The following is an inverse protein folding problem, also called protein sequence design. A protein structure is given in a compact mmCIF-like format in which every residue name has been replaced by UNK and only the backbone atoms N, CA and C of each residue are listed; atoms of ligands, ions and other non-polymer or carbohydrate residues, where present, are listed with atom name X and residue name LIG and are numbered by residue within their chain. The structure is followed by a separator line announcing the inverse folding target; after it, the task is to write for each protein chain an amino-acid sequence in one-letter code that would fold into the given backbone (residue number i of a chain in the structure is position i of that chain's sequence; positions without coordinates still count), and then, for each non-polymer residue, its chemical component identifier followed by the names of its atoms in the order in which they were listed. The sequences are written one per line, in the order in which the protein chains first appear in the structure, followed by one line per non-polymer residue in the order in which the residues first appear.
data_IF_332576639213
#
_entry.id   IF_332576639213
#
_cell.length_a   1.000
_cell.length_b   1.000
_cell.length_c   1.000
_cell.angle_alpha   90.00
_cell.angle_beta   90.00
_cell.angle_gamma   90.00
#
_symmetry.space_group_name_H-M   'P 1'
#
loop_
_entity.id
_entity.type
_entity.pdbx_description
1 polymer ?
#
# COMPACT_ATOMS: atom_id res chain seq x y z
N UNK A 1 5.62 7.60 -20.88
CA UNK A 1 5.65 6.53 -21.99
C UNK A 1 6.18 7.21 -23.72
N UNK A 2 6.77 8.44 -23.49
CA UNK A 2 7.75 9.07 -24.71
C UNK A 2 8.80 8.95 -24.85
N UNK A 3 9.44 8.47 -23.38
CA UNK A 3 11.04 8.04 -23.38
C UNK A 3 10.92 6.63 -23.12
N UNK A 4 10.13 5.95 -23.46
CA UNK A 4 10.39 4.09 -24.08
C UNK A 4 10.30 4.33 -25.72
N UNK A 5 9.77 5.11 -25.99
CA UNK A 5 9.19 5.27 -27.31
C UNK A 5 10.32 5.67 -28.58
N UNK A 6 11.00 7.34 -27.77
CA UNK A 6 12.14 7.62 -28.18
C UNK A 6 13.44 7.61 -28.71
N UNK A 7 13.85 5.67 -28.17
CA UNK A 7 14.72 4.75 -28.13
C UNK A 7 14.67 3.57 -28.04
N UNK A 8 13.95 3.17 -29.10
CA UNK A 8 12.88 1.85 -28.46
C UNK A 8 14.45 0.27 -28.98
N UNK A 9 15.40 0.62 -29.65
CA UNK A 9 16.52 0.06 -29.76
C UNK A 9 17.90 -0.13 -28.63
N UNK A 10 17.68 0.53 -27.68
CA UNK A 10 18.90 0.56 -27.37
C UNK A 10 18.52 0.60 -25.29
N UNK A 11 16.97 0.33 -25.15
CA UNK A 11 16.52 0.03 -23.81
C UNK A 11 16.07 -1.63 -23.61
N UNK A 12 17.46 -2.16 -23.31
CA UNK A 12 17.43 -3.46 -23.06
C UNK A 12 16.72 -4.07 -21.88
N UNK A 13 16.71 -3.46 -20.69
CA UNK A 13 16.31 -3.41 -19.54
C UNK A 13 15.73 -2.70 -18.62
N UNK A 14 14.31 -2.62 -18.10
CA UNK A 14 13.67 -2.05 -17.75
C UNK A 14 13.31 -1.90 -16.43
N UNK A 15 13.99 -1.77 -15.08
CA UNK A 15 13.38 -2.39 -13.73
C UNK A 15 11.87 -1.27 -13.31
N UNK A 16 11.49 -1.30 -12.89
CA UNK A 16 10.17 -0.89 -12.61
C UNK A 16 9.80 -1.43 -11.23
N UNK A 17 10.44 -1.86 -10.67
CA UNK A 17 10.81 -2.82 -8.95
C UNK A 17 10.13 -1.76 -8.19
N UNK A 18 9.38 -2.02 -7.02
CA UNK A 18 9.20 -0.27 -6.36
C UNK A 18 8.62 0.60 -6.76
N UNK A 19 8.22 0.70 -7.98
CA UNK A 19 7.11 1.58 -8.84
C UNK A 19 5.86 1.13 -8.81
N UNK A 20 4.89 1.96 -8.70
CA UNK A 20 3.65 1.88 -8.69
C UNK A 20 2.67 2.61 -9.84
N UNK A 21 2.73 1.91 -11.08
CA UNK A 21 2.61 3.14 -12.07
C UNK A 21 1.02 2.87 -12.49
N UNK A 22 0.40 1.97 -11.42
CA UNK A 22 -1.40 2.34 -11.02
C UNK A 22 -1.74 1.51 -12.44
N UNK A 23 -2.48 1.12 -12.48
CA UNK A 23 -3.89 0.52 -13.80
C UNK A 23 -3.42 1.03 -14.93
N UNK A 24 -3.94 2.71 -15.17
CA UNK A 24 -3.01 3.26 -16.40
C UNK A 24 -2.06 3.41 -17.06
N UNK A 25 -1.24 3.82 -15.98
CA UNK A 25 0.88 2.92 -16.21
C UNK A 25 0.75 1.43 -16.62
N UNK A 26 0.16 0.34 -15.86
CA UNK A 26 -0.14 -1.15 -16.43
C UNK A 26 -0.24 -1.36 -17.72
N UNK A 27 -1.34 -0.72 -18.46
CA UNK A 27 -2.32 -0.87 -19.58
C UNK A 27 -1.48 -0.20 -20.50
N UNK A 28 -0.67 1.05 -20.32
CA UNK A 28 0.34 1.48 -21.39
C UNK A 28 1.86 0.51 -20.79
N UNK A 29 1.88 0.33 -19.90
CA UNK A 29 3.07 -0.18 -20.58
C UNK A 29 2.72 -1.61 -20.68
N UNK A 30 1.85 -2.57 -20.85
CA UNK A 30 1.92 -3.99 -22.15
C UNK A 30 1.63 -3.37 -23.50
N UNK A 31 0.72 -1.90 -23.78
CA UNK A 31 1.00 -1.89 -25.25
C UNK A 31 1.94 -1.48 -25.44
N UNK A 32 3.11 -1.09 -25.03
CA UNK A 32 4.71 -1.01 -25.63
C UNK A 32 5.07 -2.23 -25.58
N UNK A 33 5.26 -3.13 -24.80
CA UNK A 33 5.81 -4.82 -24.86
C UNK A 33 5.39 -5.32 -25.87
N UNK A 34 4.03 -5.39 -26.24
CA UNK A 34 3.74 -5.84 -27.81
C UNK A 34 3.93 -4.81 -28.70
N UNK A 35 4.81 -4.15 -28.93
CA UNK A 35 5.23 -3.43 -30.22
C UNK A 35 6.50 -3.93 -30.21
N UNK A 36 6.69 -4.62 -31.52
CA UNK A 36 7.59 -5.39 -32.39
C UNK A 36 8.89 -4.74 -32.58
N UNK A 37 8.91 -3.19 -32.52
CA UNK A 37 10.47 -2.52 -31.84
C UNK A 37 11.22 -2.41 -31.20
N UNK A 38 10.03 -2.78 -30.35
CA UNK A 38 10.93 -2.25 -28.73
C UNK A 38 11.97 -3.78 -28.60
N UNK A 39 13.16 -3.27 -27.85
CA UNK A 39 14.40 -4.65 -28.15
C UNK A 39 14.45 -4.75 -26.81
N UNK A 40 13.40 -4.55 -25.78
CA UNK A 40 13.26 -4.90 -24.16
C UNK A 40 13.95 -6.50 -23.87
N UNK A 41 14.93 -6.73 -23.47
CA UNK A 41 15.42 -8.14 -22.77
C UNK A 41 15.27 -8.52 -21.55
N UNK A 42 14.35 -7.61 -20.38
CA UNK A 42 14.40 -7.34 -19.24
C UNK A 42 13.45 -6.55 -18.72
N UNK A 43 12.62 -6.94 -18.20
CA UNK A 43 11.18 -6.21 -17.26
C UNK A 43 11.11 -6.80 -16.20
N UNK A 44 11.37 -5.47 -14.77
CA UNK A 44 10.97 -5.82 -13.54
C UNK A 44 10.14 -5.33 -13.22
N UNK A 45 9.12 -6.27 -12.71
CA UNK A 45 7.66 -5.20 -12.20
C UNK A 45 7.23 -6.18 -10.81
N UNK A 46 8.77 -6.07 -9.92
CA UNK A 46 8.56 -6.36 -8.73
C UNK A 46 7.75 -5.16 -7.92
N UNK A 47 6.42 -5.10 -8.31
CA UNK A 47 5.30 -4.11 -7.42
C UNK A 47 5.86 -4.67 -6.22
N UNK A 48 5.89 -3.80 -5.02
CA UNK A 48 5.89 -4.03 -3.53
C UNK A 48 4.33 -4.86 -3.47
N UNK A 49 4.33 -6.06 -3.38
CA UNK A 49 3.25 -6.84 -2.99
C UNK A 49 3.40 -6.75 -1.58
N UNK A 50 1.91 -6.57 -1.09
CA UNK A 50 1.71 -6.88 0.51
C UNK A 50 2.78 -8.16 1.49
N UNK A 51 3.58 -9.02 1.18
CA UNK A 51 4.38 -9.77 1.31
C UNK A 51 5.90 -9.45 0.98
N UNK A 52 6.78 -8.47 1.41
CA UNK A 52 7.92 -8.24 1.80
C UNK A 52 8.25 -7.42 2.89
N UNK A 53 7.86 -8.11 4.17
CA UNK A 53 8.47 -8.61 5.55
C UNK A 53 9.38 -9.77 4.79
N UNK A 54 10.56 -8.36 5.06
CA UNK A 54 11.75 -9.56 4.57
C UNK A 54 12.07 -10.78 5.57
N UNK A 55 12.38 -12.00 5.15
CA UNK A 55 12.78 -13.08 5.90
C UNK A 55 13.00 -12.64 7.42
N UNK A 56 14.30 -11.89 7.14
CA UNK A 56 14.69 -10.97 9.06
C UNK A 56 13.44 -10.44 9.48
N UNK A 57 12.57 -9.53 9.20
CA UNK A 57 11.07 -9.13 9.88
C UNK A 57 10.30 -9.86 10.28
N UNK A 58 10.21 -10.95 9.57
CA UNK A 58 8.53 -12.34 9.51
C UNK A 58 9.23 -12.60 10.67
N UNK A 59 10.64 -12.98 11.55
CA UNK A 59 11.33 -13.24 12.67
C UNK A 59 10.43 -12.58 13.65
N UNK A 60 10.18 -11.22 13.18
CA UNK A 60 9.68 -10.30 14.41
C UNK A 60 8.28 -10.08 14.58
N UNK A 61 7.28 -10.83 13.41
CA UNK A 61 5.82 -10.76 13.47
C UNK A 61 5.52 -11.11 14.14
N UNK A 62 4.31 -10.35 15.30
CA UNK A 62 3.71 -9.88 16.09
C UNK A 62 2.21 -9.43 15.94
N UNK A 63 0.98 -10.26 15.78
CA UNK A 63 0.29 -9.80 15.85
C UNK A 63 -0.51 -9.08 16.46
N UNK A 64 -0.82 -7.47 16.16
CA UNK A 64 -1.41 -6.51 16.83
C UNK A 64 -2.84 -6.25 17.01
N UNK A 65 -3.76 -6.04 18.35
CA UNK A 65 -5.03 -5.93 18.28
C UNK A 65 -5.00 -4.86 18.62
N UNK A 66 -6.19 -3.95 18.42
CA UNK A 66 -6.89 -2.50 19.15
C UNK A 66 -7.30 -3.08 19.85
N UNK A 67 -7.01 -2.33 21.00
CA UNK A 67 -8.14 -2.53 22.77
C UNK A 67 -8.80 -1.39 22.82
N UNK A 68 -10.44 -2.10 22.32
CA UNK A 68 -11.37 -1.16 22.87
C UNK A 68 -11.91 -0.71 24.30
N UNK A 69 -11.19 -0.68 25.13
CA UNK A 69 -11.18 0.09 26.18
C UNK A 69 -10.30 1.06 26.11
N UNK A 70 -9.35 1.18 25.19
CA UNK A 70 -8.33 2.70 25.07
C UNK A 70 -8.60 3.43 23.99
N UNK A 71 -9.03 2.71 23.20
CA UNK A 71 -9.61 3.49 21.89
C UNK A 71 -10.63 4.55 22.00
N UNK A 72 -10.49 5.88 21.30
CA UNK A 72 -12.06 6.81 22.10
C UNK A 72 -12.90 6.33 21.01
N UNK A 73 -13.67 7.07 21.61
CA UNK A 73 -15.60 6.17 21.32
C UNK A 73 -15.97 6.27 19.73
N UNK A 74 -15.55 7.91 19.43
CA UNK A 74 -15.77 7.90 17.98
C UNK A 74 -15.04 7.29 16.64
N UNK A 75 -14.04 6.12 17.22
CA UNK A 75 -13.40 5.03 16.22
C UNK A 75 -14.29 4.62 16.05
N UNK A 76 -14.83 3.74 15.24
CA UNK A 76 -15.44 1.99 15.17
C UNK A 76 -14.18 1.22 14.38
N UNK A 77 -14.01 0.24 15.00
CA UNK A 77 -13.03 -0.69 15.17
C UNK A 77 -13.78 -2.07 13.91
N UNK A 78 -13.19 -2.38 12.69
CA UNK A 78 -13.20 -3.43 12.20
C UNK A 78 -13.23 -4.85 12.41
N UNK A 79 -13.36 -5.87 12.11
CA UNK A 79 -12.58 -7.54 12.29
C UNK A 79 -11.46 -7.16 11.61
N UNK A 80 -11.17 -6.67 10.34
CA UNK A 80 -10.15 -6.70 9.75
C UNK A 80 -9.08 -5.47 10.46
N UNK A 81 -9.21 -5.06 11.40
CA UNK A 81 -8.04 -4.11 11.63
C UNK A 81 -8.64 -2.44 11.20
N UNK A 82 -9.46 -2.40 10.62
CA UNK A 82 -9.69 -0.63 10.12
C UNK A 82 -10.47 -0.27 10.86
N UNK A 83 -9.80 1.15 10.85
CA UNK A 83 -10.22 1.75 12.03
C UNK A 83 -11.05 2.87 11.27
N UNK A 84 -11.92 4.05 11.58
CA UNK A 84 -12.51 5.21 10.68
C UNK A 84 -13.49 5.86 12.17
N UNK A 85 -13.22 6.91 12.16
CA UNK A 85 -13.93 7.72 12.94
C UNK A 85 -15.10 7.98 12.01
N UNK A 86 -16.06 7.84 12.90
CA UNK A 86 -17.82 8.12 12.90
C UNK A 86 -18.33 9.00 14.07
N UNK A 87 -19.16 9.83 13.49
CA UNK A 87 -19.85 11.10 13.86
C UNK A 87 -20.20 10.34 15.60
N UNK A 88 -21.03 9.23 15.87
CA UNK A 88 -21.81 8.88 17.03
C UNK A 88 -21.05 7.61 17.96
N UNK A 89 -20.67 8.12 19.12
CA UNK A 89 -19.51 7.19 19.72
C UNK A 89 -20.17 6.14 19.81
N UNK A 90 -19.14 5.29 20.04
CA UNK A 90 -19.63 3.43 19.82
C UNK A 90 -19.75 2.86 21.42
N UNK A 91 -21.04 2.04 21.47
CA UNK A 91 -20.93 1.53 22.58
C UNK A 91 -20.13 0.65 23.50
N UNK A 92 -18.73 0.87 23.85
CA UNK A 92 -17.77 0.57 24.36
C UNK A 92 -17.86 1.13 26.36
N UNK A 93 -17.78 0.15 26.56
CA UNK A 93 -17.98 0.50 28.13
C UNK A 93 -16.89 1.58 28.21
N UNK A 94 -16.61 2.63 29.87
CA UNK A 94 -16.29 2.95 30.39
C UNK A 94 -15.00 2.86 31.12
N UNK A 95 -14.09 3.21 30.74
CA UNK A 95 -12.53 2.74 31.40
C UNK A 95 -11.43 3.57 31.43
N UNK A 96 -10.54 4.09 32.39
CA UNK A 96 -9.65 4.62 33.22
C UNK A 96 -8.70 4.84 32.07
N UNK A 97 -8.02 4.50 31.19
CA UNK A 97 -7.42 4.17 30.39
C UNK A 97 -7.75 5.45 28.63
N UNK A 98 -9.15 5.20 28.64
CA UNK A 98 -9.95 5.67 27.41
C UNK A 98 -9.61 7.03 26.84
N UNK A 99 -9.12 7.45 25.73
CA UNK A 99 -8.55 8.18 25.26
C UNK A 99 -9.53 8.72 24.72
N UNK A 100 -9.71 10.80 25.57
CA UNK A 100 -10.93 11.53 25.89
C UNK A 100 -10.78 12.64 24.65
N UNK A 101 -9.05 12.50 24.30
CA UNK A 101 -9.46 13.82 23.36
C UNK A 101 -8.51 12.77 22.12
N UNK A 102 -9.21 13.45 21.00
CA UNK A 102 -8.48 13.10 19.47
C UNK A 102 -7.69 13.20 19.72
N UNK A 103 -6.13 12.72 18.99
CA UNK A 103 -5.17 12.97 18.36
C UNK A 103 -5.39 13.89 17.12
N UNK A 104 -4.56 15.06 16.91
CA UNK A 104 -5.07 16.09 16.05
C UNK A 104 -4.97 14.68 14.18
N UNK A 105 -5.47 15.19 13.51
CA UNK A 105 -5.61 14.28 12.20
C UNK A 105 -4.19 14.68 11.52
N UNK A 106 -3.41 13.24 11.45
CA UNK A 106 -2.21 13.69 10.76
C UNK A 106 -2.36 13.40 8.54
N UNK A 107 -2.14 15.13 8.85
CA UNK A 107 -2.33 15.60 6.82
C UNK A 107 -1.74 14.64 6.23
#
# INVERSE_FOLDING_TARGET
MQALRSNPTHLKELDLSFNHPGDDGTKQLSAVLEDPELSLEVLRLDHCGKERLKSGLKKYHCELSVDTNTVHRSIQVSNNRVMWTVAEDQPYPDHPERFKVFPPAAV
#
